data_IF_750849027543
#
_entry.id   IF_750849027543
#
_cell.length_a   1.000
_cell.length_b   1.000
_cell.length_c   1.000
_cell.angle_alpha   90.00
_cell.angle_beta   90.00
_cell.angle_gamma   90.00
#
_symmetry.space_group_name_H-M   'P 1'
#
loop_
_entity.id
_entity.type
_entity.pdbx_description
1 polymer ?
#
# COMPACT_ATOMS: atom_id res chain seq x y z
N UNK A 1 3.61 -4.58 -0.71
CA UNK A 1 3.52 -2.88 -0.81
C UNK A 1 4.94 -2.61 0.06
N UNK A 2 5.34 -2.90 1.70
CA UNK A 2 6.50 -2.43 1.84
C UNK A 2 7.86 -2.75 1.32
N UNK A 3 7.53 -4.25 0.94
CA UNK A 3 9.03 -4.61 0.56
C UNK A 3 8.93 -4.39 -0.89
N UNK A 4 8.70 -3.41 -1.99
CA UNK A 4 8.79 -2.77 -2.71
C UNK A 4 9.37 -1.55 -2.28
N UNK A 5 8.89 -0.15 -1.36
CA UNK A 5 9.66 0.49 -0.99
C UNK A 5 10.96 0.04 -0.24
N UNK A 6 11.40 -1.20 0.38
CA UNK A 6 12.32 -1.81 0.72
C UNK A 6 13.40 -2.02 -0.04
N UNK A 7 13.27 -2.61 -0.57
CA UNK A 7 13.67 -2.89 -2.54
C UNK A 7 13.85 -1.41 -3.28
N UNK A 8 13.16 -0.74 -2.93
CA UNK A 8 13.99 0.80 -3.62
C UNK A 8 12.89 0.67 -5.09
N UNK A 9 12.10 -0.61 -5.73
CA UNK A 9 11.21 -0.48 -6.45
C UNK A 9 10.42 -1.78 -6.78
N UNK A 10 9.54 -2.33 -7.60
CA UNK A 10 9.14 -3.35 -7.63
C UNK A 10 9.84 -4.43 -8.52
N UNK A 11 10.01 -5.84 -8.50
CA UNK A 11 10.69 -6.70 -9.48
C UNK A 11 9.45 -7.72 -9.83
N UNK A 12 9.37 -7.77 -10.88
CA UNK A 12 8.17 -9.01 -11.68
C UNK A 12 9.35 -9.72 -12.16
N UNK A 13 8.97 -11.21 -11.85
CA UNK A 13 10.45 -12.04 -12.47
C UNK A 13 10.11 -12.73 -13.66
N UNK A 14 8.55 -13.01 -14.21
CA UNK A 14 8.38 -13.28 -15.25
C UNK A 14 7.25 -12.79 -16.07
N UNK A 15 6.59 -13.33 -17.10
CA UNK A 15 5.76 -12.64 -17.58
C UNK A 15 5.92 -11.52 -18.57
N UNK A 16 4.52 -10.89 -19.83
CA UNK A 16 5.07 -9.97 -20.39
C UNK A 16 5.36 -8.71 -19.78
N UNK A 17 5.23 -8.25 -18.52
CA UNK A 17 5.33 -7.21 -17.63
C UNK A 17 6.53 -7.46 -16.54
N UNK A 18 7.39 -8.68 -16.73
CA UNK A 18 8.91 -8.57 -16.45
C UNK A 18 9.70 -7.51 -16.22
N UNK A 19 10.18 -7.19 -15.00
CA UNK A 19 11.09 -6.31 -15.32
C UNK A 19 11.40 -5.92 -13.56
N UNK A 20 12.95 -4.69 -13.15
CA UNK A 20 13.37 -4.65 -12.04
C UNK A 20 13.26 -3.14 -12.27
N UNK A 21 12.35 -2.54 -11.24
CA UNK A 21 11.81 -1.25 -10.82
C UNK A 21 12.88 -0.65 -9.82
N UNK A 22 13.79 -1.00 -9.69
CA UNK A 22 15.22 -0.35 -8.58
C UNK A 22 15.93 -0.22 -9.75
N UNK A 23 15.89 -0.71 -10.72
CA UNK A 23 16.92 -0.15 -12.22
C UNK A 23 16.35 0.70 -12.99
N UNK A 24 15.37 1.08 -12.92
CA UNK A 24 14.43 1.69 -13.80
C UNK A 24 15.18 3.40 -13.78
N UNK A 25 16.19 3.96 -15.06
CA UNK A 25 16.66 5.17 -15.10
C UNK A 25 15.79 6.18 -14.67
N UNK A 26 14.07 5.94 -14.78
CA UNK A 26 13.33 7.07 -14.33
C UNK A 26 12.82 6.83 -13.50
N UNK A 27 13.21 6.53 -12.28
CA UNK A 27 12.80 5.84 -11.22
C UNK A 27 13.55 7.51 -10.14
N UNK A 28 12.14 8.21 -9.51
CA UNK A 28 12.81 8.66 -8.67
C UNK A 28 14.27 8.68 -7.62
N UNK A 29 15.00 9.71 -7.85
CA UNK A 29 16.22 9.58 -7.06
C UNK A 29 16.45 9.15 -5.30
N UNK A 30 14.69 10.20 -4.77
CA UNK A 30 14.41 9.73 -3.42
C UNK A 30 13.86 8.74 -3.09
N UNK A 31 13.75 7.54 -3.84
CA UNK A 31 13.42 6.13 -3.40
C UNK A 31 14.45 4.92 -3.62
N UNK A 32 15.42 4.87 -2.46
CA UNK A 32 16.54 4.54 -2.48
C UNK A 32 16.57 3.05 -2.05
N UNK A 33 15.76 2.69 -1.89
CA UNK A 33 15.23 1.40 -0.80
C UNK A 33 15.98 1.41 0.59
N UNK A 34 15.28 0.62 1.61
CA UNK A 34 15.97 0.88 3.06
C UNK A 34 15.76 -0.72 3.83
N UNK A 35 15.99 -0.60 4.81
CA UNK A 35 15.48 -1.87 5.43
C UNK A 35 14.85 -1.75 7.17
N UNK A 36 14.19 -2.65 7.04
CA UNK A 36 12.80 -1.94 8.48
C UNK A 36 13.58 -4.16 9.36
N UNK A 37 13.61 -3.85 10.39
CA UNK A 37 13.51 -4.84 11.37
C UNK A 37 11.94 -5.32 11.46
N UNK A 38 11.84 -6.70 11.33
CA UNK A 38 10.10 -6.60 11.66
C UNK A 38 9.53 -5.76 13.04
N UNK A 39 10.00 -5.58 13.59
CA UNK A 39 9.33 -4.72 14.62
C UNK A 39 8.99 -2.96 13.58
N UNK A 40 10.06 -2.49 13.14
CA UNK A 40 9.63 -1.25 12.67
C UNK A 40 8.49 -1.60 11.47
N UNK A 41 8.58 -2.57 10.84
CA UNK A 41 7.44 -3.10 9.91
C UNK A 41 6.08 -3.03 10.69
N UNK A 42 5.88 -3.48 11.70
CA UNK A 42 4.95 -3.51 12.33
C UNK A 42 4.57 -1.94 13.37
N UNK A 43 5.24 -1.44 13.50
CA UNK A 43 4.74 -0.33 13.89
C UNK A 43 4.55 0.74 12.53
N UNK A 44 5.30 0.48 11.43
CA UNK A 44 4.28 1.43 10.63
C UNK A 44 2.99 0.90 9.65
N UNK A 45 2.83 -0.30 10.02
CA UNK A 45 1.47 -1.11 9.33
C UNK A 45 0.89 -0.49 10.71
N UNK A 46 1.09 -0.46 12.22
CA UNK A 46 -0.15 0.06 13.17
C UNK A 46 0.06 1.53 12.46
N UNK A 47 0.96 2.78 12.15
CA UNK A 47 0.76 4.02 11.85
C UNK A 47 -0.25 3.83 10.74
N UNK A 48 0.00 3.17 9.66
CA UNK A 48 -1.12 3.74 8.61
C UNK A 48 -3.02 2.81 8.76
N UNK A 49 -2.60 1.76 9.51
CA UNK A 49 -3.81 1.65 9.86
C UNK A 49 -4.69 2.71 10.89
N UNK A 50 -3.77 3.57 12.05
CA UNK A 50 -4.63 4.90 12.47
C UNK A 50 -4.99 5.60 11.11
N UNK A 51 -4.87 5.80 10.11
CA UNK A 51 -4.95 7.07 8.94
C UNK A 51 -6.80 6.46 8.73
N UNK A 52 -7.00 5.52 9.30
CA UNK A 52 -8.29 5.09 8.67
C UNK A 52 -9.33 5.95 9.96
N UNK A 53 -10.33 6.72 8.95
CA UNK A 53 -11.08 7.79 9.83
C UNK A 53 -12.62 6.05 10.21
N UNK A 54 -12.86 5.58 11.00
CA UNK A 54 -13.74 4.59 11.58
C UNK A 54 -14.86 5.27 11.80
N UNK A 55 -15.30 6.26 11.94
CA UNK A 55 -16.30 7.57 12.03
C UNK A 55 -17.04 7.84 10.90
N UNK A 56 -16.02 7.82 9.41
CA UNK A 56 -16.28 7.94 8.05
C UNK A 56 -16.74 6.90 7.72
N UNK A 57 -16.32 5.83 7.45
CA UNK A 57 -16.56 4.49 6.85
C UNK A 57 -17.93 3.76 7.67
N UNK A 58 -18.22 4.47 8.69
CA UNK A 58 -19.81 3.72 9.67
C UNK A 58 -20.87 4.82 9.44
N UNK A 59 -20.13 6.45 8.89
CA UNK A 59 -21.56 6.86 8.90
C UNK A 59 -22.62 6.15 8.19
N UNK A 60 -24.04 6.27 9.12
CA UNK A 60 -25.26 6.16 8.22
C UNK A 60 -25.56 7.42 6.80
N UNK A 61 -25.18 8.63 6.85
CA UNK A 61 -25.44 9.42 5.99
C UNK A 61 -24.58 9.49 5.30
N UNK A 62 -23.25 9.00 5.09
CA UNK A 62 -22.45 8.82 3.76
C UNK A 62 -22.54 6.83 3.36
N UNK A 63 -23.63 6.37 3.63
CA UNK A 63 -24.45 4.76 3.13
C UNK A 63 -24.71 5.01 2.30
N UNK A 64 -25.13 3.70 1.36
CA UNK A 64 -25.68 3.69 0.48
C UNK A 64 -27.48 3.84 0.59
N UNK A 65 -27.51 5.35 -0.35
CA UNK A 65 -29.27 5.34 -0.13
C UNK A 65 -30.20 4.39 -0.50
N UNK A 66 -29.55 3.55 -1.29
CA UNK A 66 -30.67 2.27 -2.19
C UNK A 66 -30.25 0.88 -1.76
N UNK A 67 -30.33 0.13 -0.11
CA UNK A 67 -30.55 -0.33 0.22
C UNK A 67 -31.00 -1.31 -0.71
N UNK A 68 -30.22 -2.59 -1.26
CA UNK A 68 -31.02 -3.94 -1.49
C UNK A 68 -31.52 -4.15 -0.90
N UNK A 69 -33.26 -4.34 -1.32
CA UNK A 69 -34.24 -5.21 -0.53
C UNK A 69 -33.67 -6.55 -0.46
N UNK A 70 -33.65 -7.10 0.57
CA UNK A 70 -33.71 -8.55 0.77
C UNK A 70 -34.94 -9.19 0.40
N UNK A 71 -34.76 -10.13 -0.71
CA UNK A 71 -36.00 -11.09 -0.96
C UNK A 71 -36.35 -11.58 -0.16
#
# INVERSE_FOLDING_TARGET
MIDHYQAGGRTIDKGEFAGIGSKNPFKSEFISGFKLSETEKQDLLAFWRSLTDEKFIKNPAFSNPYPEKVK
#
